data_IF_807625145141
#
_entry.id   IF_807625145141
#
_cell.length_a   1.000
_cell.length_b   1.000
_cell.length_c   1.000
_cell.angle_alpha   90.00
_cell.angle_beta   90.00
_cell.angle_gamma   90.00
#
_symmetry.space_group_name_H-M   'P 1'
#
loop_
_entity.id
_entity.type
_entity.pdbx_description
1 polymer ?
#
# COMPACT_ATOMS: atom_id res chain seq x y z
N UNK A 1 6.51 -21.57 4.39
CA UNK A 1 5.86 -20.83 5.00
C UNK A 1 5.84 -19.23 4.22
N UNK A 2 6.77 -19.53 3.61
CA UNK A 2 6.76 -18.51 2.20
C UNK A 2 5.64 -17.84 1.56
N UNK A 3 4.57 -19.04 1.57
CA UNK A 3 3.16 -19.01 0.75
C UNK A 3 2.11 -18.29 2.12
N UNK A 4 1.92 -18.33 3.33
CA UNK A 4 1.14 -17.61 3.88
C UNK A 4 1.96 -16.27 3.98
N UNK A 5 3.13 -15.83 3.97
CA UNK A 5 3.95 -14.68 4.02
C UNK A 5 3.39 -13.71 2.39
N UNK A 6 3.28 -14.37 1.67
CA UNK A 6 2.89 -13.87 0.09
C UNK A 6 1.04 -13.72 0.27
N UNK A 7 0.52 -14.41 0.76
CA UNK A 7 -0.89 -14.51 0.80
C UNK A 7 -1.39 -12.93 1.92
N UNK A 8 -0.25 -12.51 2.66
CA UNK A 8 -0.72 -11.43 3.80
C UNK A 8 -0.09 -10.41 2.68
N UNK A 9 1.12 -10.43 2.18
CA UNK A 9 1.68 -9.41 0.91
C UNK A 9 -0.09 -8.79 0.13
N UNK A 10 -0.36 -10.20 -0.97
CA UNK A 10 -1.33 -10.27 -1.73
C UNK A 10 -2.26 -9.27 -1.33
N UNK A 11 -3.10 -9.82 -0.11
CA UNK A 11 -4.29 -8.90 0.67
C UNK A 11 -3.52 -7.23 0.74
N UNK A 12 -2.37 -7.27 1.30
CA UNK A 12 -2.00 -5.89 1.76
C UNK A 12 -2.44 -4.65 0.52
N UNK A 13 -1.42 -5.87 -0.61
CA UNK A 13 -1.46 -4.89 -1.82
C UNK A 13 -2.64 -4.43 -2.75
N UNK A 14 -3.54 -5.69 -2.20
CA UNK A 14 -4.82 -5.35 -2.75
C UNK A 14 -5.95 -4.37 -1.53
N UNK A 15 -5.87 -4.15 -0.49
CA UNK A 15 -6.28 -3.03 -0.05
C UNK A 15 -5.91 -1.85 -0.19
N UNK A 16 -4.07 -1.88 -0.56
CA UNK A 16 -3.74 -0.56 -0.69
C UNK A 16 -3.92 -0.18 -2.12
N UNK A 17 -4.41 -1.27 -3.03
CA UNK A 17 -4.41 -0.44 -4.77
C UNK A 17 -5.89 0.18 -5.19
N UNK A 18 -7.20 -0.93 -4.02
CA UNK A 18 -8.75 -1.36 -4.59
C UNK A 18 -8.55 0.13 -3.98
N UNK A 19 -8.77 0.86 -3.15
CA UNK A 19 -8.89 2.52 -3.04
C UNK A 19 -8.80 3.55 -3.35
N UNK A 20 -7.76 3.42 -4.70
CA UNK A 20 -6.72 4.29 -5.35
C UNK A 20 -7.78 5.16 -6.12
N UNK A 21 -8.90 5.06 -6.12
CA UNK A 21 -9.84 5.65 -7.20
C UNK A 21 -9.02 7.56 -7.29
N UNK A 22 -9.27 8.27 -8.13
CA UNK A 22 -8.91 10.02 -7.91
C UNK A 22 -9.88 10.63 -7.57
N UNK A 23 -11.04 10.37 -7.98
CA UNK A 23 -12.20 10.81 -7.13
C UNK A 23 -12.15 10.52 -5.90
N UNK A 24 -11.82 9.57 -5.15
CA UNK A 24 -12.47 8.91 -3.20
C UNK A 24 -11.54 8.27 -2.86
N UNK A 25 -9.67 8.41 -2.90
CA UNK A 25 -9.16 7.50 -2.13
C UNK A 25 -9.58 7.67 -0.65
N UNK A 26 -10.27 6.24 -0.28
CA UNK A 26 -10.95 5.92 0.98
C UNK A 26 -9.73 5.79 2.39
N UNK A 27 -8.59 5.42 1.78
CA UNK A 27 -7.16 5.32 2.56
C UNK A 27 -6.85 7.16 2.76
N UNK A 28 -6.61 7.64 1.52
CA UNK A 28 -6.24 8.96 1.88
C UNK A 28 -7.05 10.28 3.14
N UNK A 29 -8.58 9.45 2.82
CA UNK A 29 -9.32 10.22 3.58
C UNK A 29 -9.40 9.88 5.25
N UNK A 30 -9.38 8.52 5.47
CA UNK A 30 -8.98 7.96 6.78
C UNK A 30 -8.28 8.29 7.57
N UNK A 31 -6.71 8.47 6.54
CA UNK A 31 -5.35 9.03 7.06
C UNK A 31 -5.21 10.36 7.49
N UNK A 32 -5.69 11.54 7.00
CA UNK A 32 -6.21 12.37 6.72
C UNK A 32 -7.19 13.02 8.09
N UNK A 33 -8.60 11.92 8.16
CA UNK A 33 -9.51 12.34 9.42
C UNK A 33 -8.66 11.99 10.53
N UNK A 34 -7.42 10.51 10.52
CA UNK A 34 -7.14 10.12 11.91
C UNK A 34 -5.87 10.70 12.32
N UNK A 35 -5.82 12.04 11.51
CA UNK A 35 -4.48 13.01 11.66
C UNK A 35 -3.02 12.13 11.88
N UNK A 36 -3.14 10.64 11.34
CA UNK A 36 -2.01 9.84 11.39
C UNK A 36 -0.36 10.68 11.28
N UNK A 37 -1.16 11.34 10.09
CA UNK A 37 -0.16 12.77 10.27
C UNK A 37 -0.62 14.02 10.73
N UNK A 38 -0.20 14.87 11.41
CA UNK A 38 -0.61 15.60 12.56
C UNK A 38 -0.12 17.30 11.47
N UNK A 39 1.03 16.98 10.64
CA UNK A 39 1.46 18.38 9.58
C UNK A 39 1.41 17.85 8.79
N UNK A 40 0.69 17.15 7.91
CA UNK A 40 0.74 16.70 6.48
C UNK A 40 -0.35 17.14 5.30
N UNK A 41 0.00 18.19 4.89
CA UNK A 41 -1.38 18.49 4.03
C UNK A 41 -1.64 17.31 2.94
N UNK A 42 -2.82 17.41 2.97
CA UNK A 42 -3.21 16.50 2.07
C UNK A 42 -2.44 15.62 0.74
N UNK A 43 -2.07 16.86 0.26
CA UNK A 43 -1.06 16.64 -1.03
C UNK A 43 -0.15 15.44 -0.68
N UNK A 44 0.74 16.05 0.66
CA UNK A 44 1.61 15.11 1.00
C UNK A 44 1.44 14.13 1.74
N UNK A 45 -0.17 13.42 2.06
CA UNK A 45 -0.43 12.16 2.54
C UNK A 45 -0.88 11.21 1.38
N UNK A 46 -1.20 12.35 0.07
CA UNK A 46 -1.18 11.71 -1.40
C UNK A 46 0.32 10.96 -1.92
N UNK A 47 1.42 11.62 -1.68
CA UNK A 47 2.58 11.47 -1.87
C UNK A 47 3.14 10.04 -1.44
N UNK A 48 2.98 9.76 -0.25
CA UNK A 48 3.48 9.51 1.03
C UNK A 48 2.96 7.89 0.80
N UNK A 49 1.20 7.81 0.41
CA UNK A 49 0.29 6.88 0.50
C UNK A 49 1.25 6.36 -1.19
N UNK A 50 1.14 7.10 -2.50
CA UNK A 50 1.68 6.58 -3.05
C UNK A 50 2.82 5.66 -3.78
N UNK A 51 3.89 6.11 -2.59
CA UNK A 51 5.19 5.85 -2.47
C UNK A 51 4.91 4.57 -1.71
N UNK A 52 4.08 4.00 -0.47
CA UNK A 52 3.97 3.32 0.43
C UNK A 52 3.52 2.26 -0.98
N UNK A 53 2.65 2.76 -1.45
CA UNK A 53 1.52 1.56 -2.31
C UNK A 53 2.99 0.67 -3.51
N UNK A 54 3.74 2.01 -3.76
CA UNK A 54 4.72 1.50 -5.15
C UNK A 54 5.81 0.51 -4.27
N UNK A 55 6.19 1.13 -2.51
CA UNK A 55 7.21 -0.28 -1.74
C UNK A 55 6.33 -1.46 -2.00
N UNK A 56 4.95 -1.46 -1.36
CA UNK A 56 4.20 -2.34 -1.11
C UNK A 56 4.23 -3.45 -2.72
N UNK A 57 4.30 -3.20 -3.67
CA UNK A 57 3.71 -3.59 -5.26
C UNK A 57 5.46 -4.25 -5.25
N UNK A 58 6.37 -3.31 -5.06
CA UNK A 58 7.68 -3.79 -5.38
C UNK A 58 8.07 -4.96 -4.88
N UNK A 59 8.38 -5.12 -3.14
CA UNK A 59 8.27 -6.04 -1.75
C UNK A 59 7.52 -7.36 -2.63
N UNK A 60 6.14 -7.01 -3.01
CA UNK A 60 5.58 -8.48 -3.05
C UNK A 60 6.18 -9.23 -4.99
N UNK A 61 6.42 -8.16 -5.68
CA UNK A 61 7.29 -8.75 -6.63
C UNK A 61 8.43 -9.22 -6.42
N UNK A 62 8.98 -8.78 -5.55
CA UNK A 62 10.42 -9.61 -5.19
C UNK A 62 10.13 -10.76 -4.64
N UNK A 63 9.19 -10.79 -3.27
CA UNK A 63 9.26 -11.91 -2.65
C UNK A 63 8.20 -13.11 -3.82
N UNK A 64 7.56 -12.81 -4.91
CA UNK A 64 7.34 -13.85 -6.09
C UNK A 64 8.73 -14.57 -6.83
N UNK A 65 8.49 -13.50 -7.01
CA UNK A 65 9.66 -13.90 -7.93
C UNK A 65 11.11 -14.84 -7.29
N UNK A 66 11.04 -14.34 -6.21
CA UNK A 66 12.34 -15.19 -5.13
C UNK A 66 11.50 -17.06 -5.03
N UNK A 67 10.15 -16.71 -4.44
CA UNK A 67 9.78 -17.71 -3.88
C UNK A 67 9.53 -19.06 -5.34
N UNK A 68 9.24 -18.35 -6.48
CA UNK A 68 8.90 -19.14 -8.36
C UNK A 68 10.48 -19.55 -8.17
N UNK A 69 11.58 -19.17 -8.29
CA UNK A 69 12.93 -19.40 -8.23
C UNK A 69 13.57 -20.69 -6.94
N UNK A 70 13.25 -20.66 -5.82
CA UNK A 70 13.10 -21.42 -4.80
C UNK A 70 12.95 -22.73 -4.62
#
# INVERSE_FOLDING_TARGET
>A
MLNIIQLTFAILVIVLIVPQTPTENALLRIFYETRVFPNSNYGQTKKFLNLLTWVCIFIFLILTFTNVFS
#
